data_IF_034536412671
#
_entry.id   IF_034536412671
#
_cell.length_a   1.000
_cell.length_b   1.000
_cell.length_c   1.000
_cell.angle_alpha   90.00
_cell.angle_beta   90.00
_cell.angle_gamma   90.00
#
_symmetry.space_group_name_H-M   'P 1'
#
loop_
_entity.id
_entity.type
_entity.pdbx_description
1 polymer ?
#
# COMPACT_ATOMS: atom_id res chain seq x y z
N UNK A 1 -10.79 39.94 -6.32
CA UNK A 1 -11.57 39.27 -5.37
C UNK A 1 -11.37 37.97 -5.56
N UNK A 2 -10.65 36.99 -4.46
CA UNK A 2 -10.37 35.96 -4.32
C UNK A 2 -11.25 35.10 -3.63
N UNK A 3 -12.06 34.54 -4.68
CA UNK A 3 -13.05 33.53 -4.37
C UNK A 3 -12.38 32.08 -3.46
N UNK A 4 -12.61 32.45 -2.22
CA UNK A 4 -12.03 31.06 -1.10
C UNK A 4 -12.89 30.11 -1.79
N UNK A 5 -12.48 28.90 -2.74
CA UNK A 5 -13.29 27.59 -3.35
C UNK A 5 -13.00 26.87 -2.14
N UNK A 6 -13.58 27.18 -1.20
CA UNK A 6 -13.73 26.09 -0.18
C UNK A 6 -14.75 24.89 -0.63
N UNK A 7 -14.22 23.64 -0.87
CA UNK A 7 -14.85 22.63 -0.84
C UNK A 7 -15.88 22.80 0.93
N UNK A 8 -17.18 22.14 0.18
CA UNK A 8 -18.30 22.05 1.53
C UNK A 8 -17.73 21.03 2.70
N UNK A 9 -17.77 21.49 4.07
CA UNK A 9 -17.19 20.58 4.79
C UNK A 9 -17.73 18.83 4.51
N UNK A 10 -18.66 18.70 4.40
CA UNK A 10 -19.41 17.63 4.11
C UNK A 10 -18.56 16.66 3.05
N UNK A 11 -18.35 17.50 1.76
CA UNK A 11 -17.73 17.13 0.75
C UNK A 11 -16.08 16.02 1.36
N UNK A 12 -15.41 17.74 2.27
CA UNK A 12 -14.45 17.19 2.25
C UNK A 12 -14.46 16.12 3.32
N UNK A 13 -14.97 15.75 4.18
CA UNK A 13 -14.97 14.74 5.01
C UNK A 13 -15.59 13.35 4.18
N UNK A 14 -16.10 13.76 3.11
CA UNK A 14 -16.75 12.50 2.29
C UNK A 14 -15.14 12.00 0.82
N UNK A 15 -14.17 13.01 0.65
CA UNK A 15 -13.11 13.32 0.20
C UNK A 15 -12.30 11.95 1.16
N UNK A 16 -12.01 12.70 2.27
CA UNK A 16 -10.91 12.38 3.47
C UNK A 16 -11.20 11.14 3.68
N UNK A 17 -12.74 10.19 3.96
CA UNK A 17 -13.13 9.02 3.95
C UNK A 17 -12.56 8.02 2.83
N UNK A 18 -13.06 8.52 1.47
CA UNK A 18 -12.80 7.90 0.05
C UNK A 18 -11.15 7.28 0.64
N UNK A 19 -9.87 8.78 0.13
CA UNK A 19 -8.81 8.58 0.56
C UNK A 19 -8.58 7.60 2.04
N UNK A 20 -9.14 7.86 2.43
CA UNK A 20 -8.33 6.71 3.78
C UNK A 20 -9.10 5.30 2.99
N UNK A 21 -10.17 5.13 3.00
CA UNK A 21 -10.24 3.32 2.14
C UNK A 21 -9.74 3.12 1.24
N UNK A 22 -8.90 3.97 0.53
CA UNK A 22 -8.15 3.68 -0.77
C UNK A 22 -6.89 3.57 -0.28
N UNK A 23 -6.48 4.11 0.86
CA UNK A 23 -4.73 3.79 1.65
C UNK A 23 -5.21 2.40 2.75
N UNK A 24 -6.28 2.25 2.91
CA UNK A 24 -6.54 0.81 3.52
C UNK A 24 -6.73 -0.42 2.55
N UNK A 25 -6.48 0.03 1.14
CA UNK A 25 -7.10 -1.13 0.04
C UNK A 25 -5.86 -1.17 -0.83
N UNK A 26 -5.03 -0.21 -0.33
CA UNK A 26 -3.72 -0.27 -1.18
C UNK A 26 -2.52 -0.95 -0.67
N UNK A 27 -2.80 -0.71 0.85
CA UNK A 27 -2.20 -2.03 1.73
C UNK A 27 -2.14 -3.33 2.19
N UNK A 28 -3.86 -3.58 1.72
CA UNK A 28 -4.01 -5.06 1.51
C UNK A 28 -3.47 -5.49 0.33
N UNK A 29 -3.90 -4.90 -0.54
CA UNK A 29 -2.81 -5.26 -2.14
C UNK A 29 -1.39 -5.39 -1.51
N UNK A 30 -0.75 -4.82 -1.47
CA UNK A 30 0.74 -5.00 -1.11
C UNK A 30 1.23 -5.91 -0.08
N UNK A 31 0.12 -6.49 0.74
CA UNK A 31 0.50 -7.59 1.90
C UNK A 31 0.35 -8.92 1.42
N UNK A 32 -0.76 -8.88 -0.01
CA UNK A 32 -1.15 -9.98 -0.77
C UNK A 32 0.13 -10.21 -1.92
N UNK A 33 0.32 -9.47 -2.06
CA UNK A 33 1.76 -9.08 -3.12
C UNK A 33 2.99 -9.98 -2.40
N UNK A 34 3.04 -9.51 -0.87
CA UNK A 34 4.19 -10.06 -0.56
C UNK A 34 3.96 -11.05 -0.03
N UNK A 35 2.72 -11.47 0.21
CA UNK A 35 2.34 -13.05 0.17
C UNK A 35 2.92 -13.77 -0.86
N UNK A 36 2.11 -13.58 -1.94
CA UNK A 36 2.62 -14.41 -3.31
C UNK A 36 4.16 -14.10 -3.59
N UNK A 37 4.72 -13.56 -3.19
CA UNK A 37 6.08 -13.06 -3.66
C UNK A 37 7.17 -13.98 -2.76
N UNK A 38 6.57 -14.21 -1.20
CA UNK A 38 7.03 -15.10 -0.09
C UNK A 38 6.98 -17.08 -0.91
N UNK A 39 5.60 -16.86 -1.46
CA UNK A 39 4.91 -18.44 -1.56
C UNK A 39 5.97 -18.71 -3.22
N UNK A 40 5.76 -17.78 -4.30
CA UNK A 40 6.96 -17.96 -5.05
C UNK A 40 8.58 -18.39 -4.64
N UNK A 41 8.82 -17.77 -3.85
CA UNK A 41 10.34 -18.08 -3.68
C UNK A 41 10.38 -18.98 -2.49
N UNK A 42 9.86 -19.25 -1.61
CA UNK A 42 9.70 -20.84 -1.16
C UNK A 42 9.85 -22.11 -1.95
N UNK A 43 8.41 -21.88 -3.23
CA UNK A 43 7.98 -23.17 -4.11
C UNK A 43 9.29 -23.08 -4.85
N UNK A 44 10.32 -22.59 -5.02
CA UNK A 44 11.45 -22.52 -5.92
C UNK A 44 12.51 -22.88 -4.64
N UNK A 45 12.19 -23.81 -3.54
CA UNK A 45 13.19 -24.43 -3.30
C UNK A 45 14.24 -23.38 -2.27
N UNK A 46 13.75 -22.36 -1.63
CA UNK A 46 14.25 -20.92 -0.83
C UNK A 46 14.07 -21.31 0.08
N UNK A 47 15.46 -21.18 1.08
CA UNK A 47 14.87 -21.24 2.26
C UNK A 47 14.16 -20.02 2.78
N UNK A 48 13.39 -20.20 4.25
CA UNK A 48 13.00 -18.96 4.82
C UNK A 48 13.83 -17.61 5.01
N UNK A 49 15.35 -18.00 5.22
CA UNK A 49 15.96 -16.56 5.43
C UNK A 49 16.57 -15.97 4.50
N UNK A 50 16.76 -17.20 3.20
CA UNK A 50 17.08 -16.40 2.09
C UNK A 50 16.04 -15.74 1.99
N UNK A 51 14.61 -15.93 1.60
CA UNK A 51 13.38 -15.30 0.95
C UNK A 51 13.38 -14.12 1.78
N UNK A 52 13.69 -14.17 2.65
CA UNK A 52 13.28 -12.70 3.98
C UNK A 52 14.70 -11.58 3.74
N UNK A 53 15.61 -12.15 3.54
CA UNK A 53 16.96 -11.61 2.75
C UNK A 53 16.85 -11.15 1.33
N UNK A 54 16.11 -11.52 0.23
CA UNK A 54 15.51 -11.00 -0.82
C UNK A 54 14.62 -9.93 -0.87
N UNK A 55 13.89 -10.01 -0.15
CA UNK A 55 12.69 -9.18 0.22
C UNK A 55 13.53 -7.52 0.82
N UNK A 56 14.44 -7.88 1.86
CA UNK A 56 14.96 -6.86 2.89
C UNK A 56 16.02 -5.89 1.38
N UNK A 57 16.39 -7.07 0.72
CA UNK A 57 17.51 -6.58 -0.43
C UNK A 57 16.25 -5.85 -1.33
N UNK A 58 15.06 -5.81 -2.00
CA UNK A 58 14.03 -5.30 -2.75
C UNK A 58 13.10 -5.07 -1.67
N UNK A 59 12.85 -4.16 -1.42
CA UNK A 59 11.77 -3.55 -0.35
C UNK A 59 10.89 -3.77 -1.03
N UNK A 60 9.42 -4.20 -1.03
CA UNK A 60 7.82 -3.92 -2.06
C UNK A 60 7.64 -2.26 -1.47
N UNK A 61 7.55 -1.70 -2.58
CA UNK A 61 7.51 -0.56 -2.55
C UNK A 61 6.29 0.05 -1.99
N UNK A 62 6.38 0.48 -0.75
CA UNK A 62 5.24 1.46 0.28
C UNK A 62 5.20 2.45 -0.35
N UNK A 63 4.47 2.94 -1.36
CA UNK A 63 4.77 4.25 -1.77
C UNK A 63 3.89 5.33 -0.23
N UNK A 64 4.81 5.96 0.11
CA UNK A 64 4.36 7.19 1.27
C UNK A 64 3.23 8.16 0.61
N UNK A 65 2.74 8.03 -0.89
CA UNK A 65 1.83 9.17 -1.51
C UNK A 65 0.58 8.82 -2.05
N UNK A 66 -0.33 8.05 -1.10
CA UNK A 66 -1.10 7.32 -0.90
C UNK A 66 -2.21 8.44 0.27
#
# INVERSE_FOLDING_TARGET
MTTTNELPKHVQRALNTIAHARALLHEVSQRDRLRREIDDLLSRGMSHADALEHLRANPPIVNPNY
#
